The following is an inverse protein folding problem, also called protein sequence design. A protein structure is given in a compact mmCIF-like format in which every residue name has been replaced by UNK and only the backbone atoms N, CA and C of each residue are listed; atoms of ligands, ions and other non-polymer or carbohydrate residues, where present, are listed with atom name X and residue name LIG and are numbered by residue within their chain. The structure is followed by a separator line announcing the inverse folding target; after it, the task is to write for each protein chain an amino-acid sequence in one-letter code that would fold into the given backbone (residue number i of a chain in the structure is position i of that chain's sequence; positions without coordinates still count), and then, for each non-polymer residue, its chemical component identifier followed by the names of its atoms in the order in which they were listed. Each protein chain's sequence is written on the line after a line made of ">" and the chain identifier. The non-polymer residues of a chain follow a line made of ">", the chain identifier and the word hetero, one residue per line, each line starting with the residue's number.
data_IF_337113285266
#
_entry.id   IF_337113285266
#
_cell.length_a   1.000
_cell.length_b   1.000
_cell.length_c   1.000
_cell.angle_alpha   90.00
_cell.angle_beta   90.00
_cell.angle_gamma   90.00
#
_symmetry.space_group_name_H-M   'P 1'
#
loop_
_entity.id
_entity.type
_entity.pdbx_description
1 polymer ?
#
# COMPACT_ATOMS: atom_id res chain seq x y z
N UNK A 1 -1.41 -17.60 -2.68
CA UNK A 1 -1.98 -17.79 -1.52
C UNK A 1 -1.51 -16.95 -0.61
N UNK A 2 -2.76 -16.00 -0.21
CA UNK A 2 -2.39 -14.72 0.26
C UNK A 2 -2.73 -14.67 1.79
N UNK A 3 -3.46 -15.78 1.93
CA UNK A 3 -3.98 -15.84 3.56
C UNK A 3 -2.78 -17.37 4.00
N UNK A 4 -1.97 -16.15 5.04
CA UNK A 4 -1.08 -16.83 5.86
C UNK A 4 -1.40 -17.21 7.19
N UNK A 5 -2.39 -16.99 8.31
CA UNK A 5 -3.23 -17.39 9.45
C UNK A 5 -4.65 -17.39 9.12
N UNK A 6 -5.08 -18.92 9.14
CA UNK A 6 -6.45 -18.86 8.87
C UNK A 6 -6.99 -18.98 10.42
N UNK A 7 -8.21 -18.13 10.43
CA UNK A 7 -8.86 -17.22 11.29
C UNK A 7 -10.27 -18.53 11.50
N UNK A 8 -10.89 -18.83 12.74
CA UNK A 8 -11.78 -19.62 12.71
C UNK A 8 -13.12 -18.20 12.86
N UNK A 9 -14.18 -18.92 12.79
CA UNK A 9 -15.64 -17.84 12.74
C UNK A 9 -16.28 -16.96 14.37
N UNK A 10 -15.43 -17.84 15.11
CA UNK A 10 -15.34 -17.29 17.05
C UNK A 10 -14.36 -16.59 16.78
N UNK A 11 -12.99 -16.73 16.50
CA UNK A 11 -12.03 -15.50 16.37
C UNK A 11 -12.04 -14.55 15.60
N UNK A 12 -12.58 -14.19 14.56
CA UNK A 12 -13.95 -13.30 14.18
C UNK A 12 -14.75 -12.33 14.97
N UNK A 13 -15.65 -13.40 15.60
CA UNK A 13 -17.08 -12.74 16.42
C UNK A 13 -16.44 -12.40 17.69
N UNK A 14 -15.18 -12.52 18.07
CA UNK A 14 -14.67 -12.27 19.50
C UNK A 14 -14.07 -10.78 19.15
N UNK A 15 -13.31 -10.78 17.80
CA UNK A 15 -12.41 -9.27 17.61
C UNK A 15 -13.80 -8.38 17.24
N UNK A 16 -15.11 -8.60 16.44
CA UNK A 16 -15.85 -8.22 16.68
C UNK A 16 -16.75 -7.31 17.13
N UNK A 17 -16.72 -8.42 18.66
CA UNK A 17 -17.33 -7.99 19.53
C UNK A 17 -16.71 -6.55 20.40
N UNK A 18 -15.57 -6.07 19.65
CA UNK A 18 -14.68 -4.74 20.31
C UNK A 18 -15.33 -3.91 19.55
N UNK A 19 -16.07 -3.91 18.36
CA UNK A 19 -16.45 -2.69 17.88
C UNK A 19 -17.63 -2.34 17.66
N UNK A 20 -18.41 -1.48 17.18
CA UNK A 20 -19.27 -0.85 16.83
C UNK A 20 -20.18 -1.17 15.75
N UNK A 21 -19.68 -1.87 15.25
CA UNK A 21 -20.24 -2.76 13.48
C UNK A 21 -21.06 -3.37 13.27
N UNK A 22 -21.47 -3.62 14.12
CA UNK A 22 -23.18 -5.10 14.16
C UNK A 22 -22.53 -6.60 14.54
N UNK A 23 -23.10 -7.27 14.43
CA UNK A 23 -23.39 -8.87 14.17
C UNK A 23 -22.53 -9.68 12.82
N UNK A 24 -22.00 -10.15 12.87
CA UNK A 24 -21.24 -11.27 11.51
C UNK A 24 -21.81 -11.62 11.07
N UNK A 25 -22.38 -11.36 9.74
CA UNK A 25 -23.23 -12.34 9.09
C UNK A 25 -22.22 -13.31 8.00
N UNK A 26 -21.18 -12.95 7.53
CA UNK A 26 -20.50 -13.70 6.97
C UNK A 26 -18.87 -13.31 6.93
N UNK A 27 -18.17 -13.84 6.74
CA UNK A 27 -16.44 -13.97 5.88
C UNK A 27 -15.81 -14.72 5.01
N UNK A 28 -15.15 -13.80 4.54
CA UNK A 28 -14.45 -14.38 3.11
C UNK A 28 -13.16 -14.18 3.32
N UNK A 29 -12.32 -15.05 2.54
CA UNK A 29 -10.67 -14.75 2.90
C UNK A 29 -10.69 -14.21 1.68
N UNK A 30 -9.58 -13.26 2.01
CA UNK A 30 -9.27 -12.49 0.15
C UNK A 30 -7.75 -12.87 -0.52
N UNK A 31 -7.75 -13.76 -1.09
CA UNK A 31 -6.45 -14.72 -1.80
C UNK A 31 -5.47 -13.71 -2.40
N UNK A 32 -5.92 -12.65 -3.11
CA UNK A 32 -5.27 -11.45 -3.43
C UNK A 32 -4.25 -10.75 -2.86
N UNK A 33 -3.27 -10.47 -3.15
CA UNK A 33 -2.18 -10.01 -1.91
C UNK A 33 -1.05 -10.88 -1.64
N UNK A 34 -0.09 -10.46 -0.98
CA UNK A 34 1.62 -11.54 -1.15
C UNK A 34 1.56 -11.20 0.41
N UNK A 35 1.35 -10.45 1.41
CA UNK A 35 2.07 -9.31 2.07
C UNK A 35 1.20 -9.93 3.86
N UNK A 36 0.05 -9.65 3.57
CA UNK A 36 -0.84 -9.66 4.88
C UNK A 36 -1.90 -11.06 4.75
N UNK A 37 -2.80 -10.96 5.91
CA UNK A 37 -3.80 -12.08 5.07
C UNK A 37 -5.44 -11.45 5.57
N UNK A 38 -6.07 -11.03 4.46
CA UNK A 38 -7.14 -10.02 4.50
C UNK A 38 -8.66 -11.17 4.31
N UNK A 39 -9.27 -10.39 5.39
CA UNK A 39 -10.60 -11.10 5.63
C UNK A 39 -11.58 -9.79 5.22
N UNK A 40 -12.47 -9.77 3.99
CA UNK A 40 -13.35 -9.25 3.67
C UNK A 40 -15.09 -9.90 4.85
N UNK A 41 -14.74 -8.89 5.98
CA UNK A 41 -16.28 -9.36 6.68
C UNK A 41 -17.59 -8.80 6.78
N UNK A 42 -18.22 -9.15 6.46
CA UNK A 42 -20.01 -8.40 6.51
C UNK A 42 -20.66 -8.37 7.61
N UNK A 43 -21.55 -7.46 7.79
CA UNK A 43 -21.62 -7.22 9.45
C UNK A 43 -23.09 -6.65 8.76
N UNK A 44 -24.29 -6.59 9.82
CA UNK A 44 -25.56 -6.25 10.05
C UNK A 44 -25.35 -4.72 9.79
N UNK A 45 -24.66 -4.02 9.88
CA UNK A 45 -24.11 -2.27 10.13
C UNK A 45 -23.20 -2.10 8.74
N UNK A 46 -22.49 -3.03 8.25
CA UNK A 46 -21.55 -2.83 6.86
C UNK A 46 -20.53 -3.73 6.43
N UNK A 47 -19.83 -3.64 5.42
CA UNK A 47 -18.62 -4.00 5.20
C UNK A 47 -17.40 -3.37 5.47
N UNK A 48 -16.62 -5.07 6.04
CA UNK A 48 -15.37 -4.20 6.33
C UNK A 48 -14.53 -5.03 5.76
N UNK A 49 -13.16 -4.69 6.08
CA UNK A 49 -11.61 -5.66 5.51
C UNK A 49 -10.82 -5.71 7.46
N UNK A 50 -11.11 -7.08 7.80
CA UNK A 50 -9.83 -7.43 8.76
C UNK A 50 -8.65 -7.89 8.55
N UNK A 51 -7.72 -7.05 8.35
CA UNK A 51 -6.33 -7.40 8.03
C UNK A 51 -5.27 -7.67 9.46
N UNK A 52 -4.86 -8.98 9.02
CA UNK A 52 -3.68 -9.32 10.04
C UNK A 52 -2.26 -9.46 9.28
N UNK A 53 -1.66 -8.32 10.19
CA UNK A 53 -0.34 -8.52 9.60
C UNK A 53 0.46 -9.67 9.91
N UNK A 54 1.22 -9.65 8.58
CA UNK A 54 2.67 -11.03 8.71
C UNK A 54 3.26 -10.49 8.86
N UNK A 55 4.84 -11.23 8.35
CA UNK A 55 6.13 -11.06 8.85
C UNK A 55 6.83 -9.99 8.22
N UNK A 56 6.33 -9.35 6.54
CA UNK A 56 6.66 -8.63 5.95
C UNK A 56 6.48 -7.17 6.38
N UNK A 57 5.53 -6.92 7.09
CA UNK A 57 5.87 -5.43 7.58
C UNK A 57 6.27 -5.40 8.99
N UNK A 58 7.38 -4.21 9.13
CA UNK A 58 7.57 -3.98 10.52
C UNK A 58 7.00 -3.47 11.48
N UNK A 59 6.36 -3.75 12.49
CA UNK A 59 5.26 -3.45 13.84
C UNK A 59 5.74 -2.13 14.09
N UNK A 60 6.83 -1.61 13.82
CA UNK A 60 7.36 -0.38 14.41
C UNK A 60 6.74 0.86 13.23
N UNK A 61 6.74 0.09 11.96
CA UNK A 61 6.33 1.16 10.76
C UNK A 61 4.41 1.41 10.72
N UNK A 62 3.77 0.11 11.60
CA UNK A 62 2.52 0.16 11.26
C UNK A 62 1.61 1.50 11.73
N UNK A 63 2.30 2.49 13.10
CA UNK A 63 1.88 3.47 13.53
C UNK A 63 1.73 4.58 12.19
N UNK A 64 2.81 4.82 11.76
CA UNK A 64 2.86 5.07 10.82
C UNK A 64 1.79 5.14 9.34
N UNK A 65 1.79 3.90 8.68
CA UNK A 65 0.32 3.80 7.75
C UNK A 65 -0.99 4.08 8.31
N UNK A 66 -0.81 3.63 9.57
CA UNK A 66 -2.56 3.78 10.10
C UNK A 66 -2.77 5.14 10.49
N UNK A 67 -2.24 5.84 10.59
CA UNK A 67 -2.25 7.36 11.17
C UNK A 67 -2.52 8.08 9.60
N UNK A 68 -1.85 7.66 8.67
CA UNK A 68 -1.55 8.36 7.45
C UNK A 68 -2.94 7.67 6.81
N UNK A 69 -3.46 7.01 6.31
CA UNK A 69 -4.85 6.23 6.20
C UNK A 69 -5.84 7.03 6.87
N UNK A 70 -5.90 7.19 8.40
CA UNK A 70 -6.87 7.85 9.13
C UNK A 70 -7.16 9.09 8.64
N UNK A 71 -6.00 10.11 8.60
CA UNK A 71 -5.67 11.31 8.09
C UNK A 71 -5.67 11.55 7.09
N UNK A 72 -5.42 10.97 5.87
CA UNK A 72 -6.32 10.88 4.65
C UNK A 72 -7.57 10.75 4.56
N UNK A 73 -8.11 9.75 4.76
CA UNK A 73 -9.66 9.14 4.63
C UNK A 73 -10.40 10.56 5.08
N UNK A 74 -9.96 10.91 6.42
CA UNK A 74 -10.90 11.53 6.99
C UNK A 74 -10.34 13.29 6.60
N UNK A 75 -9.51 13.32 5.67
CA UNK A 75 -9.35 14.66 4.14
C UNK A 75 -10.22 14.15 3.15
N UNK A 76 -10.94 13.28 3.14
CA UNK A 76 -11.81 13.27 1.76
C UNK A 76 -10.99 12.24 0.56
N UNK A 77 -9.98 11.65 0.81
CA UNK A 77 -10.07 10.99 -0.05
C UNK A 77 -9.70 9.38 0.02
N UNK A 78 -10.08 9.37 -0.60
CA UNK A 78 -10.89 7.58 -1.18
C UNK A 78 -9.90 6.48 -0.46
N UNK A 79 -9.80 6.16 0.42
CA UNK A 79 -8.79 5.15 0.94
C UNK A 79 -9.45 4.29 2.05
N UNK A 80 -9.14 2.99 2.62
CA UNK A 80 -9.56 2.61 3.43
C UNK A 80 -9.44 3.56 4.86
N UNK A 81 -10.39 3.75 5.87
CA UNK A 81 -10.42 4.13 6.97
C UNK A 81 -10.46 3.18 8.26
N UNK A 82 -9.37 3.13 9.25
CA UNK A 82 -8.88 2.30 10.34
C UNK A 82 -10.53 2.83 11.53
N UNK A 83 -10.83 1.46 11.50
CA UNK A 83 -11.92 1.66 12.72
C UNK A 83 -11.62 1.38 14.25
N UNK A 84 -11.83 2.33 14.80
CA UNK A 84 -11.49 2.11 16.30
C UNK A 84 -12.58 0.91 17.27
N UNK A 85 -12.03 0.82 17.92
CA UNK A 85 -12.77 -0.42 18.83
C UNK A 85 -13.80 0.92 20.15
N UNK A 86 -14.43 0.22 20.58
CA UNK A 86 -15.17 1.01 21.79
C UNK A 86 -14.38 1.53 22.72
N UNK A 87 -12.90 1.15 22.65
CA UNK A 87 -11.78 1.35 23.98
C UNK A 87 -11.35 2.88 23.33
N UNK A 88 -11.51 3.19 21.66
CA UNK A 88 -10.34 3.93 21.07
C UNK A 88 -9.38 3.46 20.40
N UNK A 89 -8.62 1.37 20.67
CA UNK A 89 -7.73 1.16 19.89
C UNK A 89 -7.78 0.95 18.71
N UNK A 90 -6.87 1.13 17.84
CA UNK A 90 -6.88 0.62 16.38
C UNK A 90 -6.74 -0.76 16.53
N UNK A 91 -5.27 -1.19 17.60
CA UNK A 91 -5.13 -2.26 16.80
C UNK A 91 -5.42 -3.75 17.68
N UNK A 92 -5.68 -4.85 17.11
CA UNK A 92 -6.49 -5.94 17.82
C UNK A 92 -4.83 -7.16 17.58
N UNK A 93 -5.33 -7.99 18.33
CA UNK A 93 -4.34 -9.46 18.54
C UNK A 93 -5.25 -10.35 18.06
N UNK A 94 -4.83 -11.07 16.77
CA UNK A 94 -5.37 -12.73 16.52
C UNK A 94 -4.03 -13.49 16.39
N UNK A 95 -4.13 -14.55 16.79
CA UNK A 95 -2.61 -15.41 17.03
C UNK A 95 -1.75 -14.90 17.00
N UNK A 96 -1.52 -13.95 17.73
CA UNK A 96 -0.61 -13.32 18.68
C UNK A 96 0.06 -12.38 17.53
N UNK A 97 -0.79 -11.84 16.20
CA UNK A 97 -0.43 -10.84 15.04
C UNK A 97 -0.98 -9.86 15.62
N UNK A 98 -0.57 -8.93 15.48
CA UNK A 98 -1.38 -7.70 15.29
C UNK A 98 -2.00 -7.36 13.74
N UNK A 99 -3.53 -7.07 13.95
CA UNK A 99 -4.79 -6.81 12.97
C UNK A 99 -5.40 -5.27 13.22
N UNK A 100 -6.11 -5.04 12.07
CA UNK A 100 -6.96 -3.89 12.34
C UNK A 100 -8.02 -4.12 11.18
N UNK A 101 -9.42 -3.54 11.60
CA UNK A 101 -10.15 -3.70 10.93
C UNK A 101 -10.46 -2.08 10.14
N UNK A 102 -10.37 -1.70 8.75
CA UNK A 102 -10.71 -0.90 8.24
C UNK A 102 -12.13 -1.09 7.42
N UNK A 103 -12.63 0.25 6.56
CA UNK A 103 -13.60 0.30 5.64
C UNK A 103 -13.21 -0.74 4.50
N UNK A 104 -14.35 -1.39 4.33
CA UNK A 104 -14.44 -1.73 2.84
C UNK A 104 -14.46 -0.36 1.34
N UNK A 105 -13.87 -0.94 0.60
CA UNK A 105 -14.16 0.26 -0.68
C UNK A 105 -14.82 -0.92 -1.79
N UNK A 106 -15.63 0.21 -2.07
CA UNK A 106 -16.44 -0.21 -3.62
C UNK A 106 -15.54 -0.28 -5.17
N UNK A 107 -15.48 -1.21 -5.56
CA UNK A 107 -14.76 -1.06 -7.24
C UNK A 107 -13.87 -2.26 -7.51
N UNK A 108 -13.04 -1.85 -8.30
CA UNK A 108 -12.26 -3.53 -8.58
C UNK A 108 -10.81 -2.30 -9.42
N UNK A 109 -10.07 -3.15 -9.30
CA UNK A 109 -8.90 -3.28 -10.13
C UNK A 109 -9.35 -3.65 -11.44
N UNK A 110 -8.27 -2.47 -12.63
CA UNK A 110 -8.27 -2.57 -13.59
C UNK A 110 -8.22 -3.14 -14.35
N UNK A 111 -7.92 -4.31 -15.60
CA UNK A 111 -6.69 -5.26 -16.36
C UNK A 111 -6.28 -4.33 -17.48
N UNK A 112 -7.35 -3.67 -17.76
CA UNK A 112 -7.12 -2.20 -19.12
C UNK A 112 -7.25 -0.76 -18.65
N UNK A 113 -5.90 -0.18 -18.61
CA UNK A 113 -6.21 1.10 -18.35
C UNK A 113 -6.41 2.07 -19.77
N UNK A 114 -6.82 3.24 -19.46
CA UNK A 114 -7.00 4.22 -20.39
C UNK A 114 -7.05 5.95 -20.19
N UNK A 115 -6.89 6.64 -20.76
CA UNK A 115 -6.76 8.10 -21.02
C UNK A 115 -7.70 8.26 -19.28
N UNK A 116 -8.86 8.00 -19.47
CA UNK A 116 -10.02 8.53 -18.08
C UNK A 116 -9.31 7.91 -17.09
N UNK A 117 -8.47 6.66 -16.66
CA UNK A 117 -8.40 6.53 -15.72
C UNK A 117 -6.98 6.84 -15.29
N UNK A 118 -6.32 7.20 -16.24
CA UNK A 118 -4.80 8.08 -15.81
C UNK A 118 -5.36 9.56 -15.23
N UNK A 119 -5.95 10.27 -15.86
CA UNK A 119 -6.52 11.52 -15.53
C UNK A 119 -7.20 11.50 -14.04
N UNK A 120 -8.15 10.20 -13.76
CA UNK A 120 -8.64 9.85 -12.57
C UNK A 120 -7.48 9.69 -11.17
N UNK A 121 -6.83 8.83 -11.73
CA UNK A 121 -5.60 8.48 -10.88
C UNK A 121 -4.53 10.05 -10.28
N UNK A 122 -4.09 10.64 -11.46
CA UNK A 122 -3.45 12.09 -11.64
C UNK A 122 -4.33 13.01 -10.47
N UNK A 123 -5.23 13.15 -10.78
CA UNK A 123 -5.72 14.07 -10.21
C UNK A 123 -6.19 13.18 -8.50
N UNK A 124 -6.71 12.38 -8.40
CA UNK A 124 -6.98 11.87 -6.94
C UNK A 124 -5.14 12.04 -6.18
N UNK A 125 -4.50 11.69 -7.09
CA UNK A 125 -2.70 11.33 -6.41
C UNK A 125 -2.55 13.15 -5.69
N UNK A 126 -2.62 13.56 -6.93
CA UNK A 126 -2.52 14.99 -6.52
C UNK A 126 -2.98 15.13 -5.57
N UNK A 127 -4.48 15.65 -5.48
CA UNK A 127 -5.31 15.51 -4.20
C UNK A 127 -4.85 14.78 -2.57
N UNK A 128 -4.04 13.02 -2.88
CA UNK A 128 -3.48 12.69 -1.33
C UNK A 128 -2.13 13.49 -1.15
N UNK A 129 -1.08 14.02 -2.24
CA UNK A 129 -0.31 14.43 -2.11
C UNK A 129 -0.42 16.23 -1.28
N UNK A 130 -1.28 16.65 -1.89
CA UNK A 130 -1.80 18.51 -1.26
C UNK A 130 -2.37 18.11 0.04
N UNK A 131 -3.53 17.13 0.43
CA UNK A 131 -3.99 16.80 1.81
C UNK A 131 -2.89 15.73 2.79
N UNK A 132 -1.86 15.08 2.04
CA UNK A 132 -0.93 14.43 3.08
C UNK A 132 0.66 15.71 3.67
N UNK A 133 0.40 16.94 2.97
CA UNK A 133 1.81 17.32 3.01
C UNK A 133 0.70 18.21 4.93
N UNK A 134 -0.22 18.35 5.32
CA UNK A 134 -1.04 18.56 6.61
C UNK A 134 -0.69 17.44 8.07
N UNK A 135 -0.19 15.75 7.13
CA UNK A 135 0.00 15.44 8.10
C UNK A 135 1.78 15.45 8.56
N UNK A 136 1.70 15.16 10.14
CA UNK A 136 3.36 15.03 10.70
C UNK A 136 3.58 14.21 10.77
N UNK A 137 3.55 12.93 10.67
CA UNK A 137 3.94 11.46 10.79
C UNK A 137 5.10 11.41 9.54
N UNK A 138 6.48 10.99 9.62
CA UNK A 138 7.89 10.69 8.76
C UNK A 138 8.14 9.39 9.22
N UNK A 139 8.09 8.71 7.99
CA UNK A 139 9.01 7.61 7.44
C UNK A 139 9.42 7.40 6.49
N UNK A 140 10.68 7.00 6.22
CA UNK A 140 11.58 7.19 5.13
C UNK A 140 11.59 6.31 4.16
N UNK A 141 11.62 6.53 2.63
CA UNK A 141 11.60 5.50 2.25
C UNK A 141 13.01 4.45 2.07
N UNK A 142 12.18 3.13 2.72
CA UNK A 142 13.18 1.57 3.13
C UNK A 142 14.01 1.54 1.17
N UNK A 143 13.38 2.06 -0.07
CA UNK A 143 13.49 1.95 -1.25
C UNK A 143 14.55 3.05 -1.96
N UNK A 144 14.84 3.59 -1.34
CA UNK A 144 15.16 5.28 -2.07
C UNK A 144 16.23 5.20 -2.56
N UNK A 145 16.70 5.66 -3.09
CA UNK A 145 17.92 5.86 -4.06
C UNK A 145 19.72 5.30 -3.07
N UNK A 146 19.44 6.20 -2.17
CA UNK A 146 20.55 5.71 -0.70
C UNK A 146 20.32 4.05 -0.65
N UNK A 147 19.77 3.32 -0.76
CA UNK A 147 19.67 2.15 -0.03
C UNK A 147 19.80 1.14 -1.39
N UNK A 148 19.78 1.93 -2.70
CA UNK A 148 20.20 1.01 -4.12
C UNK A 148 21.34 -0.01 -4.26
N UNK A 149 21.96 0.79 -3.72
CA UNK A 149 23.58 -0.12 -3.92
C UNK A 149 23.81 -1.46 -2.69
N UNK A 150 23.50 -0.84 -1.24
CA UNK A 150 23.33 -2.22 -0.63
C UNK A 150 22.30 -3.08 -0.94
N UNK A 151 20.98 -2.80 -1.37
CA UNK A 151 20.24 -4.09 -1.60
C UNK A 151 20.71 -4.73 -2.95
N UNK A 152 21.51 -3.78 -3.98
CA UNK A 152 21.73 -4.67 -5.21
C UNK A 152 23.20 -5.47 -4.34
N UNK A 153 24.05 -5.03 -3.66
CA UNK A 153 25.51 -6.17 -2.86
C UNK A 153 24.60 -7.23 -2.50
N UNK A 154 23.53 -7.07 -1.38
CA UNK A 154 22.41 -7.99 -0.87
C UNK A 154 21.44 -9.17 -1.85
N UNK A 155 21.68 -8.81 -2.96
CA UNK A 155 20.57 -9.47 -4.15
C UNK A 155 22.19 -10.04 -4.69
N UNK A 156 23.11 -9.90 -5.28
CA UNK A 156 24.29 -10.75 -5.69
C UNK A 156 24.75 -11.80 -4.86
N UNK A 157 25.12 -11.55 -3.29
CA UNK A 157 25.46 -12.31 -2.56
C UNK A 157 24.91 -13.47 -1.90
N UNK A 158 23.45 -13.73 -2.68
CA UNK A 158 22.49 -14.30 -2.78
C UNK A 158 22.08 -15.94 -4.01
N UNK A 159 23.06 -14.93 -5.35
CA UNK A 159 22.61 -15.88 -6.51
C UNK A 159 24.06 -15.37 -7.24
N UNK A 160 24.73 -16.79 -7.66
CA UNK A 160 25.95 -16.54 -8.74
C UNK A 160 25.13 -17.04 -10.16
N UNK A 161 24.18 -16.76 -10.63
CA UNK A 161 23.65 -16.68 -11.61
C UNK A 161 24.40 -15.65 -12.81
N UNK A 162 24.27 -14.43 -12.60
CA UNK A 162 24.88 -13.55 -13.11
C UNK A 162 26.24 -13.23 -13.87
N UNK A 163 26.55 -12.80 -14.64
CA UNK A 163 27.96 -12.30 -15.37
C UNK A 163 28.41 -11.41 -14.70
N UNK A 164 29.57 -10.99 -14.22
CA UNK A 164 30.64 -10.64 -14.01
C UNK A 164 30.22 -9.03 -14.56
N UNK A 165 30.76 -9.06 -15.46
CA UNK A 165 30.38 -7.71 -16.77
C UNK A 165 28.87 -6.92 -15.90
N UNK A 166 27.84 -7.81 -16.68
CA UNK A 166 26.16 -7.26 -16.10
C UNK A 166 26.25 -6.47 -14.79
N UNK A 167 27.03 -7.00 -13.85
CA UNK A 167 26.93 -6.64 -12.22
C UNK A 167 27.77 -5.60 -12.50
N UNK A 168 29.15 -5.56 -12.79
CA UNK A 168 29.43 -4.09 -12.86
C UNK A 168 29.04 -3.18 -13.65
N UNK A 169 27.94 -3.38 -14.49
CA UNK A 169 27.39 -2.21 -15.65
C UNK A 169 26.73 -1.66 -14.66
N UNK A 170 25.59 -2.79 -13.82
CA UNK A 170 24.84 -2.79 -13.15
C UNK A 170 24.98 -1.69 -12.21
N UNK A 171 25.38 -2.08 -11.42
CA UNK A 171 26.19 -1.07 -10.19
C UNK A 171 26.97 0.21 -10.58
N UNK A 172 27.57 0.32 -11.97
CA UNK A 172 28.03 1.93 -12.13
C UNK A 172 26.36 2.36 -12.37
N UNK A 173 25.50 2.03 -13.04
CA UNK A 173 24.40 2.82 -13.29
C UNK A 173 23.83 3.18 -11.89
N UNK A 174 23.78 2.33 -11.48
CA UNK A 174 23.15 2.82 -9.55
C UNK A 174 24.19 3.79 -9.50
N UNK A 175 25.16 4.03 -9.19
CA UNK A 175 26.06 5.04 -8.94
C UNK A 175 26.10 6.56 -9.57
N UNK A 176 26.19 6.35 -10.98
CA UNK A 176 25.82 7.26 -11.75
C UNK A 176 24.35 8.10 -11.52
N UNK A 177 23.52 7.43 -11.44
CA UNK A 177 21.91 7.48 -11.35
C UNK A 177 22.05 7.90 -9.86
N UNK A 178 22.82 7.65 -8.51
CA UNK A 178 22.58 8.54 -7.26
C UNK A 178 23.48 9.30 -7.42
N UNK A 179 24.42 9.95 -8.06
CA UNK A 179 24.99 10.76 -8.30
C UNK A 179 24.20 12.31 -9.16
N UNK A 180 23.48 11.82 -10.24
CA UNK A 180 22.71 12.74 -10.86
C UNK A 180 20.95 13.23 -9.59
N UNK A 181 21.12 12.10 -8.75
CA UNK A 181 19.99 12.35 -8.33
C UNK A 181 18.99 13.71 -7.61
N UNK A 182 17.96 14.20 -8.47
CA UNK A 182 17.59 15.26 -7.96
C UNK A 182 17.16 16.08 -6.37
N UNK A 183 18.25 17.01 -6.09
CA UNK A 183 17.98 17.34 -4.30
C UNK A 183 17.14 18.23 -4.36
N UNK A 184 16.30 18.95 -5.66
CA UNK A 184 15.40 20.45 -5.37
C UNK A 184 13.46 19.97 -5.74
N UNK A 185 13.68 18.66 -5.84
CA UNK A 185 11.95 18.28 -5.80
C UNK A 185 11.66 18.38 -4.25
N UNK A 186 10.10 18.77 -4.22
CA UNK A 186 9.44 18.62 -3.51
C UNK A 186 8.85 17.41 -2.82
N UNK A 187 9.57 17.39 -1.58
CA UNK A 187 8.82 16.39 -0.79
C UNK A 187 7.96 16.35 -0.01
N UNK A 188 6.94 15.34 0.17
CA UNK A 188 5.56 15.25 1.02
C UNK A 188 5.85 13.47 1.02
N UNK A 189 4.47 13.36 1.78
CA UNK A 189 3.69 11.81 1.50
C UNK A 189 3.52 11.49 0.31
N UNK A 190 4.44 9.81 -0.27
CA UNK A 190 3.48 9.07 -1.01
C UNK A 190 3.16 7.76 -0.82
N UNK A 191 2.37 7.23 -1.97
CA UNK A 191 1.94 6.15 -1.57
C UNK A 191 3.10 5.16 -1.95
N UNK A 192 3.63 5.12 -2.81
CA UNK A 192 5.09 4.27 -3.08
C UNK A 192 4.79 3.14 -3.59
N UNK A 193 3.24 2.77 -4.00
CA UNK A 193 3.21 1.66 -4.31
C UNK A 193 1.98 1.26 -5.85
N UNK A 194 1.58 2.85 -6.49
CA UNK A 194 0.84 2.80 -6.92
C UNK A 194 0.56 2.12 -7.87
N UNK A 195 0.73 0.60 -8.38
CA UNK A 195 0.38 -0.32 -9.36
C UNK A 195 -0.94 -0.69 -9.67
N UNK A 196 -1.40 -1.21 -10.72
CA UNK A 196 -3.06 -0.83 -11.17
C UNK A 196 -4.10 -1.93 -10.01
N UNK A 197 -3.54 -2.30 -9.44
CA UNK A 197 -4.53 -3.75 -8.57
C UNK A 197 -4.22 -3.08 -7.34
N UNK A 198 -3.59 -1.45 -7.04
CA UNK A 198 -3.44 -0.96 -5.60
C UNK A 198 -5.09 -0.06 -5.92
N UNK A 199 -5.57 0.41 -7.37
CA UNK A 199 -6.34 1.56 -7.07
C UNK A 199 -7.50 0.91 -7.99
N UNK A 200 -8.67 1.25 -7.22
CA UNK A 200 -9.98 0.94 -7.77
C UNK A 200 -11.09 1.59 -8.78
N UNK A 201 -11.38 1.51 -9.27
CA UNK A 201 -12.75 2.31 -9.93
C UNK A 201 -13.67 1.76 -9.69
N UNK A 202 -14.92 2.43 -10.01
CA UNK A 202 -16.42 2.42 -10.36
C UNK A 202 -16.96 3.66 -11.34
N UNK A 203 -17.27 3.04 -12.54
CA UNK A 203 -17.83 3.66 -13.83
C UNK A 203 -16.62 4.65 -14.22
N UNK A 204 -15.83 4.45 -14.50
CA UNK A 204 -14.27 5.08 -14.93
C UNK A 204 -14.34 5.85 -13.99
N UNK A 205 -14.91 6.29 -12.99
CA UNK A 205 -14.13 6.87 -11.44
C UNK A 205 -13.39 6.21 -10.28
N UNK A 206 -12.24 7.17 -10.21
CA UNK A 206 -11.84 6.21 -9.45
C UNK A 206 -12.34 6.24 -7.92
N UNK A 207 -12.63 4.67 -7.26
CA UNK A 207 -13.43 4.48 -6.20
C UNK A 207 -13.18 4.17 -5.03
N UNK A 208 -11.05 4.02 -4.80
CA UNK A 208 -10.47 4.05 -3.82
C UNK A 208 -8.95 3.75 -4.28
N UNK A 209 -7.94 3.97 -3.56
CA UNK A 209 -6.64 3.50 -3.02
C UNK A 209 -6.19 2.66 -2.17
N UNK A 210 -5.39 1.36 -2.09
CA UNK A 210 -5.60 0.67 -0.90
C UNK A 210 -4.07 0.57 -0.78
N UNK A 211 -3.72 -0.32 -0.10
CA UNK A 211 -2.47 -1.27 0.24
C UNK A 211 -1.07 -0.08 0.43
N UNK A 212 -1.31 0.49 1.52
CA UNK A 212 -0.35 1.58 2.38
C UNK A 212 1.24 1.20 2.66
N UNK A 213 1.07 0.06 3.05
CA UNK A 213 2.26 -0.42 3.22
C UNK A 213 3.76 -0.04 3.12
N UNK A 214 3.92 0.24 1.45
CA UNK A 214 5.07 1.21 1.45
C UNK A 214 4.97 2.16 1.40
N UNK A 215 4.06 3.20 1.89
CA UNK A 215 3.92 4.65 2.15
C UNK A 215 5.08 5.05 2.62
N UNK A 216 5.46 6.63 2.91
CA UNK A 216 6.77 7.01 3.07
C UNK A 216 6.60 8.53 2.92
N UNK A 217 7.62 8.96 3.61
CA UNK A 217 8.21 10.26 3.27
C UNK A 217 9.11 10.84 2.36
N UNK A 218 9.13 10.92 1.10
CA UNK A 218 9.76 11.38 -0.25
C UNK A 218 9.99 11.93 -0.90
N UNK A 219 10.64 12.39 -2.59
CA UNK A 219 9.94 12.97 -3.68
C UNK A 219 8.54 12.58 -3.84
N UNK A 220 7.59 13.81 -4.15
CA UNK A 220 6.90 13.45 -4.37
C UNK A 220 6.32 13.01 -6.19
N UNK A 221 7.53 13.43 -6.70
CA UNK A 221 8.07 12.71 -7.97
C UNK A 221 7.84 10.95 -8.42
N UNK A 222 8.26 10.72 -7.06
CA UNK A 222 8.68 9.50 -7.03
C UNK A 222 7.18 8.37 -7.68
N UNK A 223 5.82 8.50 -6.90
CA UNK A 223 4.78 7.98 -6.95
C UNK A 223 4.36 8.21 -8.37
N UNK A 224 4.79 9.47 -9.04
CA UNK A 224 4.39 9.25 -10.76
C UNK A 224 5.13 8.74 -11.76
N UNK A 225 6.45 7.91 -10.94
CA UNK A 225 7.42 6.96 -11.76
C UNK A 225 6.73 5.63 -11.72
N UNK A 226 5.84 5.28 -10.23
CA UNK A 226 5.11 4.00 -10.70
C UNK A 226 4.00 4.30 -11.35
N UNK A 227 3.55 5.46 -11.84
CA UNK A 227 2.68 5.23 -12.89
C UNK A 227 3.07 4.79 -14.24
N UNK A 228 4.02 5.36 -14.60
CA UNK A 228 5.06 5.69 -16.14
C UNK A 228 5.61 3.64 -15.96
N UNK A 229 5.57 3.30 -15.31
CA UNK A 229 6.23 1.32 -15.22
C UNK A 229 5.22 0.47 -15.56
N UNK A 230 3.51 1.41 -15.06
CA UNK A 230 2.66 0.06 -14.56
C UNK A 230 1.80 0.78 -16.47
N UNK A 231 2.17 2.17 -17.25
CA UNK A 231 1.64 1.84 -18.51
C UNK A 231 1.92 0.73 -19.38
N UNK A 232 1.13 0.47 -20.24
CA UNK A 232 1.37 -0.65 -21.09
C UNK A 232 2.31 0.00 -22.33
N UNK A 233 3.59 -0.52 -22.64
CA UNK A 233 4.76 -0.52 -22.87
C UNK A 233 3.89 -0.01 -24.58
N UNK A 234 4.20 1.15 -25.12
CA UNK A 234 4.16 1.57 -26.87
C UNK A 234 4.68 0.22 -27.22
N UNK A 235 4.18 0.03 -28.39
CA UNK A 235 4.45 -1.11 -28.71
C UNK A 235 6.24 -0.50 -29.30
N UNK A 236 6.87 -1.32 -29.26
CA UNK A 236 8.27 -1.03 -29.85
C UNK A 236 8.07 -0.87 -31.25
N UNK A 237 7.95 0.40 -32.06
CA UNK A 237 8.19 0.51 -33.56
C UNK A 237 9.59 0.12 -34.10
N UNK A 238 9.72 -1.14 -34.42
CA UNK A 238 11.05 -2.21 -34.90
C UNK A 238 11.34 -1.08 -36.46
#
# INVERSE_FOLDING_TARGET
>A
MAVYTKVSKGEIQSILSKYDVGKLIKYEEIQEGIENSNFKVTTTDGTFILTIYEKRVKEEDLPYFINLMDHLSSNGINCPKPIKDKSGEIFQSISNKKSILVTFLSGNSLKFIDKIHCYELGKNLANFHIKGLKFKGKRENDLNFRSWIQLFKKGIARNDLYKKSLLNEIEQIIKETVDDWPSDLENGHIHADLFPNNVFFTNNKLSGIIDFYFSCYDILAYDLSLIHISEPTRPRII
#
